data_IF_032436242810
#
_entry.id   IF_032436242810
#
_cell.length_a   1.000
_cell.length_b   1.000
_cell.length_c   1.000
_cell.angle_alpha   90.00
_cell.angle_beta   90.00
_cell.angle_gamma   90.00
#
_symmetry.space_group_name_H-M   'P 1'
#
loop_
_entity.id
_entity.type
_entity.pdbx_description
1 polymer ?
#
# COMPACT_ATOMS: atom_id res chain seq x y z
N UNK A 1 10.29 -0.51 -15.46
CA UNK A 1 11.00 0.36 -14.22
C UNK A 1 11.61 -0.88 -13.32
N UNK A 2 12.16 -0.43 -12.73
CA UNK A 2 13.22 -1.16 -11.78
C UNK A 2 13.21 -0.68 -10.30
N UNK A 3 12.79 -1.97 -9.04
CA UNK A 3 12.55 -1.61 -8.01
C UNK A 3 13.35 -1.80 -7.15
N UNK A 4 14.27 -1.24 -6.10
CA UNK A 4 14.93 -2.27 -4.95
C UNK A 4 13.78 -2.41 -3.65
N UNK A 5 13.73 -3.64 -3.45
CA UNK A 5 12.82 -4.74 -2.83
C UNK A 5 13.75 -4.64 -0.98
N UNK A 6 12.64 -3.68 -0.62
CA UNK A 6 13.20 -3.17 0.82
C UNK A 6 12.41 -3.81 2.38
N UNK A 7 11.49 -4.81 1.63
CA UNK A 7 10.91 -5.63 2.47
C UNK A 7 10.44 -7.28 2.01
N UNK A 8 9.32 -7.78 2.84
CA UNK A 8 8.81 -8.56 2.47
C UNK A 8 7.24 -7.94 2.15
N UNK A 9 6.43 -8.97 0.93
CA UNK A 9 5.28 -8.57 0.57
C UNK A 9 4.24 -8.93 1.57
N UNK A 10 3.28 -8.37 1.89
CA UNK A 10 2.45 -8.50 3.67
C UNK A 10 0.55 -7.85 2.72
N UNK A 11 0.22 -8.84 3.33
CA UNK A 11 -1.45 -8.12 3.43
C UNK A 11 -1.46 -7.01 4.06
N UNK A 12 -2.06 -6.20 3.19
CA UNK A 12 -2.77 -5.07 3.65
C UNK A 12 -3.56 -4.97 5.00
N UNK A 13 -3.87 -4.01 5.60
CA UNK A 13 -5.21 -3.96 6.62
C UNK A 13 -5.95 -3.52 5.89
N UNK A 14 -7.31 -4.14 6.89
CA UNK A 14 -8.60 -3.94 5.55
C UNK A 14 -9.48 -3.02 6.58
N UNK A 15 -8.99 -1.88 7.46
CA UNK A 15 -9.83 -0.84 7.97
C UNK A 15 -8.49 0.41 8.32
N UNK A 16 -9.44 1.68 8.55
CA UNK A 16 -8.18 2.82 9.23
C UNK A 16 -7.71 2.03 10.58
N UNK A 17 -6.76 2.17 11.29
CA UNK A 17 -6.23 2.43 12.23
C UNK A 17 -5.57 0.81 12.38
N UNK A 18 -5.43 0.23 11.30
CA UNK A 18 -4.81 -1.41 11.23
C UNK A 18 -3.67 -1.11 9.94
N UNK A 19 -3.84 0.16 9.43
CA UNK A 19 -2.72 0.08 8.20
C UNK A 19 -1.21 -0.70 8.34
N UNK A 20 -0.61 -0.70 7.67
CA UNK A 20 0.79 -0.43 7.53
C UNK A 20 1.60 0.61 7.33
N UNK A 21 2.55 0.71 7.64
CA UNK A 21 3.66 1.85 6.74
C UNK A 21 4.93 1.24 6.60
N UNK A 22 4.68 -0.35 5.98
CA UNK A 22 5.61 -1.10 5.32
C UNK A 22 6.83 -0.33 5.72
N UNK A 23 7.85 -0.55 6.96
CA UNK A 23 8.92 -0.77 7.29
C UNK A 23 9.20 1.09 7.56
N UNK A 24 8.11 1.98 7.39
CA UNK A 24 8.37 3.66 7.62
C UNK A 24 9.04 3.58 5.63
N UNK A 25 8.79 2.90 4.73
CA UNK A 25 9.31 3.28 3.40
C UNK A 25 8.67 4.24 2.95
N UNK A 26 8.85 5.44 2.05
CA UNK A 26 8.33 6.34 1.24
C UNK A 26 7.61 6.09 -0.37
N UNK A 27 8.26 4.64 -0.48
CA UNK A 27 7.33 3.74 -1.21
C UNK A 27 7.13 2.64 -1.20
N UNK A 28 5.74 1.87 -1.42
CA UNK A 28 5.17 1.20 -1.40
C UNK A 28 4.29 0.40 -3.11
N UNK A 29 4.65 -0.38 -3.49
CA UNK A 29 4.25 -0.65 -4.30
C UNK A 29 3.03 -2.21 -3.91
N UNK A 30 1.61 -1.33 -3.71
CA UNK A 30 0.49 -2.53 -3.87
C UNK A 30 0.52 -3.34 -5.12
N UNK A 31 -0.30 -4.41 -4.85
CA UNK A 31 -0.87 -5.60 -5.67
C UNK A 31 -1.85 -5.88 -5.71
N UNK A 32 -2.91 -6.34 -6.37
CA UNK A 32 -4.36 -7.04 -5.80
C UNK A 32 -4.11 -8.18 -6.85
N UNK A 33 -4.00 -9.23 -5.85
CA UNK A 33 -4.05 -10.46 -5.98
C UNK A 33 -5.15 -11.03 -6.74
N UNK A 34 -6.55 -10.17 -6.03
CA UNK A 34 -7.60 -10.67 -6.07
C UNK A 34 -8.47 -10.47 -8.13
N UNK A 35 -9.24 -10.94 -7.82
CA UNK A 35 -10.35 -10.20 -9.31
C UNK A 35 -11.27 -9.60 -9.22
N UNK A 36 -11.14 -8.94 -8.48
CA UNK A 36 -11.89 -7.72 -8.04
C UNK A 36 -11.49 -6.47 -7.76
N UNK A 37 -11.73 -5.38 -8.32
CA UNK A 37 -11.48 -4.26 -8.03
C UNK A 37 -11.32 -3.42 -6.39
N UNK A 38 -10.33 -3.38 -5.82
CA UNK A 38 -10.49 -2.87 -4.64
C UNK A 38 -9.98 -1.03 -4.08
N UNK A 39 -10.74 -0.80 -3.10
CA UNK A 39 -10.11 0.77 -2.63
C UNK A 39 -9.02 0.18 -2.09
N UNK A 40 -8.15 1.04 -2.13
CA UNK A 40 -7.29 1.55 -1.36
C UNK A 40 -6.57 2.69 -1.27
N UNK A 41 -6.34 2.64 0.69
CA UNK A 41 -6.27 3.99 1.31
C UNK A 41 -5.34 4.33 1.48
N UNK A 42 -4.84 5.71 2.04
CA UNK A 42 -3.45 6.04 2.47
C UNK A 42 -4.10 7.05 4.14
N UNK A 43 -3.67 6.83 5.23
CA UNK A 43 -4.04 7.67 6.31
C UNK A 43 -2.66 7.83 7.45
N UNK A 44 -2.58 9.26 7.73
CA UNK A 44 -1.62 9.27 8.90
C UNK A 44 -1.58 8.85 9.86
N UNK A 45 -0.39 8.38 10.85
CA UNK A 45 -0.57 7.73 11.56
C UNK A 45 -1.39 7.93 12.85
N UNK A 46 -2.46 8.99 12.90
CA UNK A 46 -3.11 8.99 13.69
C UNK A 46 -4.60 8.92 13.13
N UNK A 47 -4.05 7.98 12.17
CA UNK A 47 -5.69 7.85 11.56
C UNK A 47 -6.61 8.69 10.74
N UNK A 48 -5.98 9.74 10.51
CA UNK A 48 -6.68 10.73 9.77
C UNK A 48 -6.63 10.28 8.07
N UNK A 49 -7.33 10.42 7.27
CA UNK A 49 -7.34 9.63 6.05
C UNK A 49 -7.02 10.62 5.33
N UNK A 50 -5.77 10.40 4.62
CA UNK A 50 -5.04 11.49 3.63
C UNK A 50 -6.20 11.56 1.87
N UNK A 51 -6.01 9.96 1.26
CA UNK A 51 -6.90 9.96 0.34
C UNK A 51 -6.98 8.68 0.17
N UNK A 52 -7.70 8.28 -1.56
CA UNK A 52 -7.61 6.69 -1.48
C UNK A 52 -7.61 6.89 -3.05
N UNK A 53 -8.21 5.60 -3.49
CA UNK A 53 -7.38 5.43 -5.00
C UNK A 53 -8.30 3.63 -5.45
N UNK A 54 -8.91 3.51 -6.50
CA UNK A 54 -9.54 1.91 -6.62
C UNK A 54 -8.48 1.57 -7.18
N UNK A 55 -7.80 0.36 -6.67
CA UNK A 55 -6.66 -0.54 -7.37
C UNK A 55 -7.67 -1.98 -8.35
N UNK A 56 -7.58 -2.15 -9.42
CA UNK A 56 -8.18 -2.52 -10.54
C UNK A 56 -7.71 -4.08 -10.02
N UNK A 57 -8.77 -5.59 -10.56
CA UNK A 57 -8.30 -6.18 -10.36
C UNK A 57 -6.81 -7.41 -10.54
N UNK A 58 -5.72 -8.04 -10.43
CA UNK A 58 -4.70 -8.19 -10.67
C UNK A 58 -3.75 -6.77 -10.87
N UNK A 59 -3.82 -5.79 -10.97
CA UNK A 59 -2.86 -4.45 -11.25
C UNK A 59 -2.40 -4.18 -9.79
N UNK A 60 -1.01 -3.69 -10.28
CA UNK A 60 -0.13 -2.92 -9.22
C UNK A 60 -0.05 -1.91 -9.42
N UNK A 61 0.14 -0.76 -8.16
CA UNK A 61 0.82 0.56 -8.58
C UNK A 61 1.51 0.91 -7.25
N UNK A 62 2.46 1.78 -6.99
CA UNK A 62 3.16 2.61 -6.43
C UNK A 62 2.69 3.66 -5.46
N UNK A 63 2.73 3.63 -4.48
CA UNK A 63 2.42 4.80 -3.71
C UNK A 63 3.33 5.97 -2.68
N UNK A 64 3.32 6.60 -3.76
CA UNK A 64 4.23 7.74 -2.65
C UNK A 64 3.92 8.13 -1.51
N UNK A 65 4.42 8.01 -0.32
CA UNK A 65 3.47 8.75 1.20
C UNK A 65 4.73 8.67 1.87
N UNK A 66 4.13 9.32 2.80
CA UNK A 66 5.68 9.81 4.43
C UNK A 66 5.82 8.81 4.94
N UNK A 67 7.08 8.82 5.32
CA UNK A 67 7.34 7.29 6.23
C UNK A 67 6.55 6.84 7.29
N UNK A 68 5.69 7.69 8.04
CA UNK A 68 4.82 7.27 9.01
C UNK A 68 3.31 7.34 9.07
N UNK A 69 2.83 7.24 7.50
CA UNK A 69 1.59 7.06 6.69
C UNK A 69 2.07 5.71 6.66
N UNK A 70 0.43 5.44 6.63
CA UNK A 70 -0.19 3.76 6.85
C UNK A 70 -1.00 3.63 5.44
N UNK A 71 -0.81 2.22 4.98
CA UNK A 71 -1.80 2.30 3.92
C UNK A 71 -2.39 0.88 4.47
N UNK A 72 -3.60 0.80 3.72
CA UNK A 72 -5.10 -0.45 4.15
C UNK A 72 -5.67 -0.04 2.74
N UNK A 73 -6.44 -0.95 2.88
CA UNK A 73 -6.99 -1.62 1.84
C UNK A 73 -8.48 -1.57 2.49
N UNK A 74 -9.42 -2.55 0.97
CA UNK A 74 -10.94 -2.69 1.65
C UNK A 74 -10.89 -4.40 1.43
N UNK A 75 -9.36 -4.80 1.19
CA UNK A 75 -9.45 -6.77 1.48
C UNK A 75 -8.50 -7.10 1.37
N UNK A 76 -7.70 -8.11 2.50
CA UNK A 76 -6.69 -8.61 2.80
C UNK A 76 -5.34 -9.14 1.17
N UNK A 77 -6.86 -9.25 0.28
CA UNK A 77 -6.05 -9.38 -1.05
C UNK A 77 -4.55 -8.98 -1.75
N UNK A 78 -5.19 -7.17 -1.71
CA UNK A 78 -4.07 -6.36 -1.52
C UNK A 78 -3.04 -6.42 -0.95
N UNK A 79 -1.87 -6.76 -1.37
CA UNK A 79 -0.31 -6.99 -1.31
C UNK A 79 0.07 -5.29 -1.14
N UNK A 80 1.04 -5.75 -0.33
CA UNK A 80 2.03 -3.95 0.05
C UNK A 80 3.88 -5.09 0.39
N UNK A 81 4.29 -4.16 -0.47
CA UNK A 81 5.95 -4.54 0.13
C UNK A 81 6.96 -2.71 -0.04
N UNK A 82 7.12 -2.25 0.85
CA UNK A 82 7.89 -0.81 0.61
C UNK A 82 8.84 -1.36 -0.50
N UNK A 83 9.55 -0.32 -1.33
CA UNK A 83 10.54 -0.36 -2.55
C UNK A 83 11.16 1.20 -2.56
N UNK A 84 12.64 1.03 -3.29
CA UNK A 84 13.29 2.37 -3.71
C UNK A 84 12.73 2.24 -5.24
N UNK A 85 12.38 3.56 -5.49
CA UNK A 85 12.51 3.56 -7.64
C UNK A 85 14.10 3.66 -8.01
N UNK A 86 14.70 3.58 -8.57
CA UNK A 86 15.78 3.11 -8.79
C UNK A 86 15.44 3.42 -10.80
N UNK A 87 16.43 3.92 -11.18
CA UNK A 87 16.81 4.61 -12.63
C UNK A 87 17.26 3.23 -13.78
#
# INVERSE_FOLDING_TARGET
>A
MKLLVLGSEAACGTSSTNGSNFSSSTAVRVHNSGSTARLVSVETSGASLIGTFTLGAGATEIISKDPTDEVFAAHAEVLGVGVGIIG
#
